data_IF_254551551198
#
_entry.id   IF_254551551198
#
_cell.length_a   1.000
_cell.length_b   1.000
_cell.length_c   1.000
_cell.angle_alpha   90.00
_cell.angle_beta   90.00
_cell.angle_gamma   90.00
#
_symmetry.space_group_name_H-M   'P 1'
#
loop_
_entity.id
_entity.type
_entity.pdbx_description
1 polymer ?
#
# COMPACT_ATOMS: atom_id res chain seq x y z
N UNK A 1 6.72 7.61 1.96
CA UNK A 1 5.58 8.70 2.68
C UNK A 1 6.62 9.65 3.17
N UNK A 2 6.46 10.55 3.94
CA UNK A 2 6.65 11.65 4.65
C UNK A 2 5.90 12.27 5.79
N UNK A 3 6.72 13.06 6.33
CA UNK A 3 6.44 13.82 8.06
C UNK A 3 5.77 12.06 8.45
N UNK A 4 4.43 12.48 9.33
CA UNK A 4 3.76 11.48 10.27
C UNK A 4 3.85 10.17 9.29
N UNK A 5 4.05 9.91 7.90
CA UNK A 5 3.92 8.71 7.44
C UNK A 5 5.49 8.46 6.94
N UNK A 6 5.85 9.00 7.74
CA UNK A 6 7.34 8.78 7.38
C UNK A 6 7.93 7.40 7.63
N UNK A 7 9.10 6.51 6.61
CA UNK A 7 9.14 5.15 6.74
C UNK A 7 8.48 4.01 6.12
N UNK A 8 7.03 4.40 6.32
CA UNK A 8 6.12 3.97 5.05
C UNK A 8 6.27 3.90 3.25
N UNK A 9 6.36 3.06 2.98
CA UNK A 9 6.59 2.43 1.22
C UNK A 9 5.71 1.65 0.81
N UNK A 10 4.51 1.90 0.04
CA UNK A 10 3.74 1.29 -0.37
C UNK A 10 3.82 1.21 -1.98
N UNK A 11 4.29 0.16 -2.59
CA UNK A 11 3.58 -0.32 -4.01
C UNK A 11 2.55 -0.50 -4.70
N UNK A 12 1.76 0.18 -5.72
CA UNK A 12 0.33 -0.11 -6.31
C UNK A 12 0.50 -0.38 -7.61
N UNK A 13 -0.39 -1.59 -8.13
CA UNK A 13 0.15 -1.88 -9.39
C UNK A 13 -1.48 -2.19 -10.46
N UNK A 14 -1.40 -1.37 -11.28
CA UNK A 14 -2.57 -1.65 -12.24
C UNK A 14 -2.49 -2.51 -13.00
N UNK A 15 -3.48 -3.39 -13.55
CA UNK A 15 -4.18 -4.65 -14.03
C UNK A 15 -4.53 -4.23 -15.18
N UNK A 16 -4.74 -4.46 -15.95
CA UNK A 16 -5.52 -3.88 -17.58
C UNK A 16 -7.27 -5.27 -17.01
N UNK A 17 -7.20 -6.43 -16.28
CA UNK A 17 -8.02 -6.88 -15.77
C UNK A 17 -8.36 -7.31 -14.38
N UNK A 18 -9.14 -7.93 -13.65
CA UNK A 18 -9.23 -8.13 -12.18
C UNK A 18 -8.48 -9.98 -12.48
N UNK A 19 -8.19 -10.81 -13.60
CA UNK A 19 -7.78 -12.03 -13.85
C UNK A 19 -6.64 -12.14 -14.46
N UNK A 20 -5.58 -11.03 -14.51
CA UNK A 20 -4.68 -10.78 -15.03
C UNK A 20 -3.71 -11.43 -14.31
N UNK A 21 -2.73 -12.59 -14.80
CA UNK A 21 -1.23 -12.89 -14.07
C UNK A 21 -0.41 -11.98 -13.81
N UNK A 22 0.21 -12.03 -12.62
CA UNK A 22 1.58 -11.07 -12.56
C UNK A 22 2.43 -11.95 -11.41
N UNK A 23 3.32 -11.47 -11.92
CA UNK A 23 4.74 -12.05 -11.03
C UNK A 23 5.09 -10.69 -10.15
N UNK A 24 5.03 -11.41 -8.38
CA UNK A 24 5.22 -10.54 -7.54
C UNK A 24 7.09 -10.61 -7.53
N UNK A 25 7.21 -9.34 -7.32
CA UNK A 25 9.23 -8.94 -7.53
C UNK A 25 9.66 -9.17 -5.95
N UNK A 26 10.61 -9.60 -5.60
CA UNK A 26 11.01 -10.31 -4.25
C UNK A 26 11.24 -8.59 -3.54
N UNK A 27 11.60 -7.68 -4.07
CA UNK A 27 11.55 -6.58 -2.95
C UNK A 27 10.04 -6.04 -2.31
N UNK A 28 8.91 -7.00 -3.08
CA UNK A 28 7.31 -6.13 -2.34
C UNK A 28 7.38 -7.86 -1.27
N UNK A 29 7.08 -6.40 0.03
CA UNK A 29 6.89 -7.59 1.45
C UNK A 29 5.30 -7.79 1.15
N UNK A 30 4.56 -7.35 2.59
CA UNK A 30 3.29 -8.13 2.70
C UNK A 30 2.28 -7.07 1.42
N UNK A 31 1.34 -8.06 1.40
CA UNK A 31 0.16 -7.23 0.24
C UNK A 31 -1.23 -6.99 1.04
N UNK A 32 -1.14 -6.09 1.21
CA UNK A 32 -1.79 -4.72 2.10
C UNK A 32 -3.15 -4.32 1.06
N UNK A 33 -3.58 -4.84 -0.29
CA UNK A 33 -4.61 -4.78 -0.77
C UNK A 33 -6.04 -4.55 0.07
N UNK A 34 -6.45 -5.66 0.87
CA UNK A 34 -7.72 -5.45 1.33
C UNK A 34 -7.90 -4.98 2.77
N UNK A 35 -6.09 -4.27 2.94
CA UNK A 35 -6.17 -3.14 4.36
C UNK A 35 -6.56 -2.12 4.09
N UNK A 36 -7.40 -1.79 5.06
CA UNK A 36 -8.02 -0.34 4.48
C UNK A 36 -7.18 0.76 5.83
N UNK A 37 -6.11 0.46 6.46
CA UNK A 37 -5.33 1.06 7.39
C UNK A 37 -4.39 1.90 6.50
N UNK A 38 -4.01 1.31 4.92
CA UNK A 38 -3.19 1.53 3.79
C UNK A 38 -3.61 2.72 2.90
N UNK A 39 -5.08 2.68 2.64
CA UNK A 39 -5.92 3.58 1.71
C UNK A 39 -5.20 5.24 2.28
N UNK A 40 -4.92 5.61 1.15
CA UNK A 40 -5.04 7.17 1.04
C UNK A 40 -5.64 8.00 1.60
N UNK A 41 -6.82 7.79 1.63
CA UNK A 41 -8.19 8.61 2.89
C UNK A 41 -7.70 8.30 4.34
N UNK A 42 -7.63 7.23 4.54
CA UNK A 42 -6.46 6.36 5.97
C UNK A 42 -5.95 7.29 6.42
N UNK A 43 -4.77 6.78 5.89
CA UNK A 43 -3.32 7.32 6.10
C UNK A 43 -3.59 9.14 6.08
N UNK A 44 -4.13 9.61 5.50
CA UNK A 44 -4.91 11.22 5.36
C UNK A 44 -5.22 11.66 7.03
N UNK A 45 -5.89 10.95 7.39
CA UNK A 45 -7.14 11.15 8.78
C UNK A 45 -6.24 10.18 9.77
N UNK A 46 -5.75 8.94 9.55
CA UNK A 46 -4.76 8.54 10.86
C UNK A 46 -3.30 8.11 10.19
N UNK A 47 -2.32 9.07 10.75
CA UNK A 47 -1.24 8.56 9.63
C UNK A 47 -0.94 7.23 10.23
N UNK A 48 0.08 6.65 9.56
CA UNK A 48 0.54 5.20 9.83
C UNK A 48 1.53 4.94 11.18
N UNK A 49 2.44 6.21 11.64
CA UNK A 49 2.90 6.33 12.91
C UNK A 49 1.57 6.30 14.18
N UNK A 50 0.81 6.41 13.81
CA UNK A 50 -0.86 6.12 15.04
C UNK A 50 -1.55 4.76 14.94
N UNK A 51 -1.10 4.00 13.65
CA UNK A 51 -1.39 2.34 13.75
C UNK A 51 -0.39 1.65 14.66
#
# INVERSE_FOLDING_TARGET
FHGDNEGLVVAEIELDSEGEDFAIPEWIGEEVTPDERYYNMNLATHPYKDW
#
